data_IF_705214661556
#
_entry.id   IF_705214661556
#
_cell.length_a   1.000
_cell.length_b   1.000
_cell.length_c   1.000
_cell.angle_alpha   90.00
_cell.angle_beta   90.00
_cell.angle_gamma   90.00
#
_symmetry.space_group_name_H-M   'P 1'
#
loop_
_entity.id
_entity.type
_entity.pdbx_description
1 polymer ?
#
# COMPACT_ATOMS: atom_id res chain seq x y z
N UNK A 1 -40.33 -23.25 69.25
CA UNK A 1 -39.72 -24.20 68.30
C UNK A 1 -40.00 -22.59 67.15
N UNK A 2 -39.03 -21.46 66.89
CA UNK A 2 -38.37 -21.94 65.90
C UNK A 2 -39.13 -21.86 64.27
N UNK A 3 -39.22 -20.71 63.56
CA UNK A 3 -37.86 -19.93 62.86
C UNK A 3 -38.61 -18.89 62.15
N UNK A 4 -37.76 -17.88 62.17
CA UNK A 4 -38.10 -16.26 61.16
C UNK A 4 -37.37 -17.01 59.53
N UNK A 5 -37.88 -16.28 58.61
CA UNK A 5 -36.99 -16.03 57.83
C UNK A 5 -37.50 -14.46 57.54
N UNK A 6 -36.85 -13.67 57.36
CA UNK A 6 -36.71 -12.06 56.50
C UNK A 6 -36.50 -11.73 55.08
N UNK A 7 -37.19 -11.64 54.36
CA UNK A 7 -37.12 -11.61 53.10
C UNK A 7 -36.53 -10.15 52.82
N UNK A 8 -35.09 -10.18 52.74
CA UNK A 8 -34.04 -9.08 51.81
C UNK A 8 -34.82 -8.52 50.82
N UNK A 9 -35.35 -7.55 50.53
CA UNK A 9 -35.57 -6.95 48.94
C UNK A 9 -33.98 -6.86 48.23
N UNK A 10 -33.77 -7.51 47.62
CA UNK A 10 -31.99 -7.34 46.27
C UNK A 10 -32.83 -5.98 45.41
N UNK A 11 -32.41 -4.78 46.01
CA UNK A 11 -32.25 -3.52 44.92
C UNK A 11 -31.89 -4.19 43.62
N UNK A 12 -32.05 -4.51 42.82
CA UNK A 12 -31.89 -4.64 41.27
C UNK A 12 -31.15 -3.62 40.75
N UNK A 13 -30.16 -3.33 41.11
CA UNK A 13 -29.24 -1.80 40.47
C UNK A 13 -29.42 -1.67 38.66
N UNK A 14 -30.76 -1.08 38.67
CA UNK A 14 -30.61 -1.36 36.84
C UNK A 14 -29.24 -0.83 36.36
N UNK A 15 -28.10 -1.60 35.65
CA UNK A 15 -27.56 -0.99 34.14
C UNK A 15 -28.26 -0.14 33.69
N UNK A 16 -28.32 1.08 33.67
CA UNK A 16 -28.67 2.21 32.40
C UNK A 16 -27.83 1.79 31.30
N UNK A 17 -28.71 1.01 30.50
CA UNK A 17 -27.67 1.34 28.73
C UNK A 17 -28.03 2.69 28.47
N UNK A 18 -26.42 2.99 28.24
CA UNK A 18 -26.24 4.36 27.25
C UNK A 18 -26.62 4.43 26.24
N UNK A 19 -27.59 5.84 25.91
CA UNK A 19 -28.09 5.77 24.77
C UNK A 19 -27.23 5.32 23.19
N UNK A 20 -27.64 5.54 22.33
CA UNK A 20 -26.95 5.20 20.88
C UNK A 20 -26.41 6.45 20.57
N UNK A 21 -24.99 6.48 20.11
CA UNK A 21 -24.46 7.80 19.67
C UNK A 21 -24.64 8.09 18.19
N UNK A 22 -25.18 9.07 17.98
CA UNK A 22 -25.86 8.97 16.75
C UNK A 22 -27.00 8.59 16.31
N UNK A 23 -27.95 9.06 15.95
CA UNK A 23 -29.61 8.87 15.79
C UNK A 23 -30.08 8.43 14.78
N UNK A 24 -30.73 7.10 14.25
CA UNK A 24 -31.58 6.80 13.33
C UNK A 24 -31.29 7.51 11.46
N UNK A 25 -30.77 6.15 10.69
CA UNK A 25 -31.53 5.48 9.99
C UNK A 25 -30.33 4.47 9.15
N UNK A 26 -30.40 3.36 9.34
CA UNK A 26 -30.08 2.35 8.35
C UNK A 26 -28.22 2.07 8.83
N UNK A 27 -27.27 3.23 8.91
CA UNK A 27 -26.08 3.71 9.10
C UNK A 27 -25.33 3.13 10.33
N UNK A 28 -24.20 2.80 10.74
CA UNK A 28 -23.92 2.22 11.64
C UNK A 28 -23.56 3.34 12.69
N UNK A 29 -23.51 3.04 14.08
CA UNK A 29 -23.52 4.36 14.91
C UNK A 29 -22.37 3.33 16.39
N UNK A 30 -21.62 4.39 16.92
CA UNK A 30 -20.60 4.18 17.84
C UNK A 30 -21.66 3.90 19.42
N UNK A 31 -20.81 3.26 19.85
CA UNK A 31 -21.24 2.37 21.11
C UNK A 31 -20.37 2.36 22.31
N UNK A 32 -20.40 3.07 23.58
CA UNK A 32 -19.97 2.78 24.51
C UNK A 32 -20.27 1.96 25.65
N UNK A 33 -19.31 1.02 25.45
CA UNK A 33 -19.78 0.26 27.49
C UNK A 33 -18.29 0.16 27.69
N UNK A 34 -18.39 0.08 28.95
CA UNK A 34 -17.45 0.26 30.10
C UNK A 34 -15.95 1.16 29.34
N UNK A 35 -14.96 0.46 29.23
CA UNK A 35 -14.12 0.59 28.41
C UNK A 35 -13.96 0.65 26.60
N UNK A 36 -14.82 -0.43 26.16
CA UNK A 36 -14.99 -0.35 24.92
C UNK A 36 -15.49 0.57 23.95
N UNK A 37 -15.37 0.68 23.00
CA UNK A 37 -15.51 1.00 22.10
C UNK A 37 -16.21 0.08 20.67
N UNK A 38 -17.57 0.44 20.51
CA UNK A 38 -17.88 -0.54 19.41
C UNK A 38 -18.31 0.22 18.48
N UNK A 39 -18.33 -0.15 17.23
CA UNK A 39 -19.47 -0.17 16.19
C UNK A 39 -20.51 -0.66 15.69
N UNK A 40 -21.34 -0.59 15.63
CA UNK A 40 -22.78 -0.93 15.68
C UNK A 40 -23.59 -0.39 14.49
N UNK A 41 -23.85 -1.69 13.66
CA UNK A 41 -25.04 -1.60 12.29
C UNK A 41 -26.20 -2.60 12.97
N UNK A 42 -27.16 -1.86 12.22
CA UNK A 42 -28.72 -2.78 12.56
C UNK A 42 -28.47 -4.22 13.80
N UNK A 43 -28.28 -3.16 14.92
CA UNK A 43 -28.06 -4.38 16.23
C UNK A 43 -26.74 -5.29 15.90
N UNK A 44 -26.62 -5.10 15.19
CA UNK A 44 -25.01 -6.13 14.68
C UNK A 44 -24.48 -5.49 15.03
N UNK A 45 -23.19 -5.57 15.94
CA UNK A 45 -21.74 -5.22 16.17
C UNK A 45 -20.74 -5.69 14.79
N UNK A 46 -19.98 -4.62 14.14
CA UNK A 46 -19.03 -4.63 13.25
C UNK A 46 -17.57 -4.84 14.16
N UNK A 47 -17.28 -4.00 14.73
CA UNK A 47 -16.25 -4.44 15.52
C UNK A 47 -16.24 -3.98 17.02
N UNK A 48 -15.26 -4.10 17.92
CA UNK A 48 -15.54 -2.94 19.45
C UNK A 48 -14.11 -3.37 19.77
N UNK A 49 -13.17 -2.45 20.00
CA UNK A 49 -12.24 -1.88 20.32
C UNK A 49 -12.59 -1.77 21.47
N UNK A 50 -11.26 -2.69 22.08
CA UNK A 50 -10.90 -3.39 23.77
C UNK A 50 -10.25 -1.66 24.24
N UNK A 51 -9.25 -1.69 23.49
CA UNK A 51 -8.00 -0.61 24.01
C UNK A 51 -7.53 -0.05 22.86
N UNK A 52 -7.15 1.57 22.92
CA UNK A 52 -6.41 2.20 22.35
C UNK A 52 -4.89 2.69 23.49
N UNK A 53 -3.98 1.95 22.92
CA UNK A 53 -2.54 2.23 23.71
C UNK A 53 -1.67 2.96 22.73
N UNK A 54 -1.04 3.50 23.73
CA UNK A 54 -0.08 4.63 23.30
C UNK A 54 1.51 4.02 24.10
N UNK A 55 2.64 4.06 23.38
CA UNK A 55 3.75 3.12 23.95
C UNK A 55 3.49 2.12 24.69
N UNK A 56 2.65 1.25 24.59
CA UNK A 56 2.13 -0.16 24.81
C UNK A 56 1.56 0.62 26.03
N UNK A 57 0.79 1.35 26.51
CA UNK A 57 0.31 1.83 28.05
C UNK A 57 -1.26 2.06 27.65
N UNK A 58 -2.00 1.09 27.78
CA UNK A 58 -3.69 1.41 27.56
C UNK A 58 -4.26 2.26 28.45
N UNK A 59 -5.46 2.75 27.83
CA UNK A 59 -6.28 4.20 28.89
C UNK A 59 -6.89 3.45 30.15
N UNK A 60 -6.88 3.59 30.92
CA UNK A 60 -7.15 3.28 32.35
C UNK A 60 -8.38 3.14 32.80
N UNK A 61 -8.91 4.71 32.17
CA UNK A 61 -10.38 5.24 32.11
C UNK A 61 -10.54 6.23 30.32
N UNK A 62 -12.47 6.15 30.46
CA UNK A 62 -12.55 6.84 29.31
C UNK A 62 -13.88 7.78 29.68
N UNK A 63 -14.23 9.04 29.18
CA UNK A 63 -15.40 9.88 29.63
C UNK A 63 -15.78 10.36 28.43
N UNK A 64 -17.10 10.56 27.90
CA UNK A 64 -17.71 11.05 26.73
C UNK A 64 -17.23 13.13 27.26
N UNK A 65 -16.87 13.71 26.76
CA UNK A 65 -16.92 15.33 27.03
C UNK A 65 -17.65 16.16 26.04
N UNK A 66 -17.82 15.05 24.69
CA UNK A 66 -18.54 16.16 23.66
C UNK A 66 -18.99 15.03 22.79
N UNK A 67 -20.64 15.26 22.45
CA UNK A 67 -21.28 14.13 22.00
C UNK A 67 -22.19 15.01 20.76
N UNK A 68 -21.87 15.04 19.44
CA UNK A 68 -22.86 16.22 18.49
C UNK A 68 -23.30 14.97 17.22
N UNK A 69 -24.18 15.07 16.63
CA UNK A 69 -24.87 14.66 15.34
C UNK A 69 -23.50 13.82 14.66
N UNK A 70 -22.29 14.65 14.71
CA UNK A 70 -21.39 14.20 13.50
C UNK A 70 -20.03 14.23 14.62
N UNK A 71 -19.75 14.35 15.26
CA UNK A 71 -18.56 14.05 16.01
C UNK A 71 -18.89 13.98 17.81
N UNK A 72 -18.06 12.84 18.17
CA UNK A 72 -17.92 12.58 19.41
C UNK A 72 -16.42 13.04 19.92
N UNK A 73 -15.79 13.47 21.39
CA UNK A 73 -14.98 13.44 21.76
C UNK A 73 -14.93 12.27 23.29
N UNK A 74 -13.61 11.93 23.12
CA UNK A 74 -13.77 10.59 24.25
C UNK A 74 -12.16 11.29 25.22
N UNK A 75 -12.23 11.59 26.49
CA UNK A 75 -11.34 11.85 26.95
C UNK A 75 -10.45 10.50 27.62
N UNK A 76 -9.86 10.35 27.18
CA UNK A 76 -9.00 9.17 27.57
C UNK A 76 -7.81 9.24 28.70
N UNK A 77 -7.55 8.82 29.61
CA UNK A 77 -6.43 8.71 30.45
C UNK A 77 -5.45 7.89 30.96
N UNK A 78 -4.20 7.99 30.49
CA UNK A 78 -3.34 7.17 30.50
C UNK A 78 -2.27 7.28 31.91
N UNK A 79 -2.30 6.35 32.63
CA UNK A 79 -1.51 6.72 34.18
C UNK A 79 0.05 5.64 33.86
N UNK A 80 0.74 7.00 34.67
CA UNK A 80 2.40 6.02 34.65
C UNK A 80 2.48 4.92 35.64
N UNK A 81 2.44 3.87 35.03
CA UNK A 81 2.89 2.55 35.55
C UNK A 81 4.76 2.45 35.80
N UNK A 82 5.21 3.22 36.63
CA UNK A 82 6.63 2.54 36.65
C UNK A 82 7.28 1.36 36.60
N UNK A 83 7.90 0.78 35.46
CA UNK A 83 8.04 -0.29 35.28
C UNK A 83 9.75 -0.27 34.88
N UNK A 84 10.31 -1.30 35.11
CA UNK A 84 11.56 -1.03 34.74
C UNK A 84 11.80 -1.57 33.19
N UNK A 85 11.34 -2.21 32.66
CA UNK A 85 10.69 -2.93 31.64
C UNK A 85 10.56 -1.89 30.71
N UNK A 86 9.30 -0.78 30.64
CA UNK A 86 8.53 0.06 30.04
C UNK A 86 9.67 0.94 29.97
N UNK A 87 9.04 1.89 28.40
CA UNK A 87 9.13 3.21 28.38
C UNK A 87 8.04 4.15 29.96
N UNK A 88 9.15 4.20 30.56
CA UNK A 88 8.06 5.53 31.48
C UNK A 88 7.96 6.32 31.24
N UNK A 89 6.69 6.80 31.08
CA UNK A 89 5.67 8.17 30.98
C UNK A 89 5.94 8.67 32.12
N UNK A 90 6.67 9.98 32.32
CA UNK A 90 7.18 11.04 33.17
C UNK A 90 6.06 11.34 34.06
N UNK A 91 4.57 11.09 34.00
CA UNK A 91 3.31 11.69 34.45
C UNK A 91 1.98 10.56 33.89
N UNK A 92 0.92 11.26 34.55
CA UNK A 92 -0.27 10.75 33.99
C UNK A 92 -0.56 11.74 33.02
N UNK A 93 -0.91 11.43 31.60
CA UNK A 93 -1.32 11.57 30.78
C UNK A 93 -2.91 11.57 30.70
N UNK A 94 -3.61 12.78 29.48
CA UNK A 94 -4.99 12.55 29.42
C UNK A 94 -5.18 13.33 27.79
N UNK A 95 -5.70 12.31 27.14
CA UNK A 95 -5.57 12.80 25.55
C UNK A 95 -7.53 12.66 25.05
N UNK A 96 -7.37 13.38 24.17
CA UNK A 96 -8.81 13.37 23.49
C UNK A 96 -8.87 12.69 22.13
N UNK A 97 -9.71 11.37 22.14
CA UNK A 97 -9.92 11.15 21.13
C UNK A 97 -11.20 11.63 20.53
N UNK A 98 -10.74 12.06 19.00
CA UNK A 98 -12.22 12.55 18.29
C UNK A 98 -12.56 11.92 17.06
N UNK A 99 -13.44 11.26 17.48
CA UNK A 99 -14.27 10.45 16.43
C UNK A 99 -15.44 11.23 15.78
N UNK A 100 -15.15 11.36 14.04
CA UNK A 100 -15.69 11.82 13.53
C UNK A 100 -16.70 10.67 12.87
N UNK A 101 -18.35 10.80 12.58
CA UNK A 101 -19.11 10.57 11.27
C UNK A 101 -19.14 11.17 10.07
N UNK A 102 -19.28 11.21 8.98
CA UNK A 102 -19.22 11.33 7.85
C UNK A 102 -19.99 10.43 6.92
N UNK A 103 -21.13 10.19 6.72
CA UNK A 103 -21.62 8.92 5.59
C UNK A 103 -21.48 7.79 5.55
N UNK A 104 -21.74 7.33 6.64
CA UNK A 104 -21.00 5.75 7.19
C UNK A 104 -19.08 5.53 7.34
N UNK A 105 -18.91 6.65 7.45
CA UNK A 105 -17.04 6.92 7.45
C UNK A 105 -16.91 7.18 8.64
N UNK A 106 -16.20 6.62 10.14
CA UNK A 106 -15.92 7.00 11.00
C UNK A 106 -14.38 7.35 10.90
N UNK A 107 -13.94 8.18 11.69
CA UNK A 107 -12.51 8.93 11.60
C UNK A 107 -12.13 9.17 13.11
N UNK A 108 -10.74 8.13 13.60
CA UNK A 108 -10.59 8.11 15.10
C UNK A 108 -8.93 8.99 14.77
N UNK A 109 -9.17 10.22 15.56
CA UNK A 109 -7.97 10.94 15.26
C UNK A 109 -7.66 11.49 16.67
N UNK A 110 -6.07 11.26 16.94
CA UNK A 110 -5.42 11.17 17.98
C UNK A 110 -4.07 12.15 17.95
N UNK A 111 -3.38 12.65 18.58
CA UNK A 111 -1.67 13.26 18.49
C UNK A 111 -1.11 13.52 19.34
N UNK A 112 -0.72 12.21 20.62
CA UNK A 112 -0.28 12.71 21.85
C UNK A 112 1.20 12.86 21.17
N UNK A 113 2.21 14.14 21.92
CA UNK A 113 3.12 14.68 21.62
C UNK A 113 4.07 13.44 22.81
N UNK A 114 3.58 12.93 23.67
CA UNK A 114 4.54 12.10 24.15
C UNK A 114 4.45 10.68 24.03
N UNK A 115 3.58 10.47 22.82
CA UNK A 115 3.54 9.00 21.97
C UNK A 115 4.15 8.98 21.06
N UNK A 116 5.21 7.74 20.78
CA UNK A 116 6.08 6.88 19.92
C UNK A 116 5.74 6.06 19.37
N UNK A 117 4.49 5.47 19.27
CA UNK A 117 3.97 4.56 19.21
C UNK A 117 2.12 4.19 19.81
N UNK A 118 1.58 3.33 18.76
CA UNK A 118 0.35 3.22 19.24
C UNK A 118 -0.08 1.97 18.87
N UNK A 119 -0.84 1.48 19.94
CA UNK A 119 -1.69 0.38 19.39
C UNK A 119 -3.18 0.41 19.20
N UNK A 120 -3.60 -0.62 18.84
CA UNK A 120 -5.67 -1.17 18.91
C UNK A 120 -5.50 -2.10 19.14
N UNK A 121 -6.45 -2.77 19.86
CA UNK A 121 -7.07 -4.18 20.41
C UNK A 121 -8.18 -4.18 20.27
N UNK A 122 -8.58 -5.14 19.15
CA UNK A 122 -10.20 -5.17 19.12
C UNK A 122 -10.84 -6.92 19.85
N UNK A 123 -11.71 -6.83 20.30
CA UNK A 123 -12.28 -8.22 20.73
C UNK A 123 -13.05 -8.91 19.37
N UNK A 124 -12.22 -9.20 18.25
CA UNK A 124 -12.42 -10.23 17.34
C UNK A 124 -12.04 -11.42 17.29
N UNK A 125 -12.66 -12.16 17.73
CA UNK A 125 -12.73 -14.03 17.61
C UNK A 125 -13.12 -14.05 16.34
N UNK A 126 -12.40 -14.78 15.65
CA UNK A 126 -12.44 -16.14 14.65
C UNK A 126 -13.01 -15.08 13.16
N UNK A 127 -13.21 -13.64 13.03
CA UNK A 127 -12.99 -12.58 11.56
C UNK A 127 -11.85 -13.05 10.75
N UNK A 128 -12.57 -12.75 9.56
CA UNK A 128 -11.82 -13.02 8.18
C UNK A 128 -11.14 -11.56 7.61
N UNK A 129 -10.24 -11.23 7.38
CA UNK A 129 -9.63 -10.06 6.82
C UNK A 129 -8.83 -10.42 5.62
N UNK A 130 -8.85 -9.22 4.50
CA UNK A 130 -8.75 -9.33 3.43
C UNK A 130 -7.90 -7.83 3.23
N UNK A 131 -6.88 -7.99 2.49
CA UNK A 131 -5.79 -6.51 2.03
C UNK A 131 -4.25 -6.74 2.51
N UNK A 132 -3.74 -5.91 3.33
CA UNK A 132 -2.74 -5.48 3.52
C UNK A 132 -1.51 -5.77 3.07
N UNK A 133 -1.26 -6.79 2.90
CA UNK A 133 0.14 -6.95 1.29
C UNK A 133 -0.90 -7.84 0.13
N UNK A 134 0.24 -7.73 -0.68
CA UNK A 134 0.12 -8.45 -1.91
C UNK A 134 0.75 -10.19 -1.93
N UNK A 135 1.78 -10.16 -1.09
CA UNK A 135 3.00 -11.21 -1.14
C UNK A 135 2.30 -11.90 0.10
N UNK A 136 1.55 -12.70 -0.03
CA UNK A 136 1.88 -14.23 0.53
C UNK A 136 2.92 -15.47 0.38
N UNK A 137 3.61 -15.61 -0.23
CA UNK A 137 3.58 -17.04 -0.87
C UNK A 137 4.81 -17.47 -0.24
N UNK A 138 5.33 -18.80 0.41
CA UNK A 138 4.67 -20.05 0.38
C UNK A 138 4.34 -20.38 2.43
N UNK A 139 3.05 -21.31 2.65
CA UNK A 139 2.46 -21.50 3.86
C UNK A 139 1.04 -20.39 3.93
N UNK A 140 0.07 -21.21 3.74
CA UNK A 140 -1.21 -20.47 3.38
C UNK A 140 -1.42 -19.98 2.00
N UNK A 141 -0.82 -19.96 1.43
CA UNK A 141 -0.69 -18.58 0.35
C UNK A 141 -1.64 -18.60 -0.43
N UNK A 142 -2.13 -19.55 -1.51
CA UNK A 142 -3.37 -19.00 -2.21
C UNK A 142 -4.28 -18.66 -1.73
N UNK A 143 -4.96 -18.47 -0.71
CA UNK A 143 -5.93 -17.82 -0.03
C UNK A 143 -5.77 -16.43 0.04
N UNK A 144 -7.00 -15.26 0.15
CA UNK A 144 -6.30 -14.41 0.10
C UNK A 144 -7.20 -13.57 1.97
N UNK A 145 -7.74 -14.44 2.51
CA UNK A 145 -7.99 -14.60 3.66
C UNK A 145 -7.05 -14.39 4.75
N UNK A 146 -6.49 -13.14 5.44
CA UNK A 146 -5.13 -13.39 6.45
C UNK A 146 -5.83 -13.63 8.19
N UNK A 147 -6.37 -14.49 8.45
CA UNK A 147 -7.46 -14.91 9.22
C UNK A 147 -5.73 -15.88 9.93
N UNK A 148 -5.65 -15.52 11.57
CA UNK A 148 -4.45 -16.35 11.99
C UNK A 148 -2.89 -15.80 11.54
N UNK A 149 -3.33 -14.61 10.35
CA UNK A 149 -1.88 -14.48 10.50
C UNK A 149 -1.13 -12.91 11.17
N UNK A 150 -0.17 -12.90 11.01
CA UNK A 150 0.59 -11.75 11.72
C UNK A 150 1.62 -11.14 10.51
N UNK A 151 1.08 -9.86 9.69
CA UNK A 151 1.25 -8.90 8.93
C UNK A 151 2.22 -7.89 8.95
N UNK A 152 3.54 -7.66 8.68
CA UNK A 152 4.08 -6.78 8.86
C UNK A 152 3.87 -5.57 7.51
N UNK A 153 3.29 -4.57 7.79
CA UNK A 153 3.10 -3.49 7.09
C UNK A 153 4.01 -2.24 7.12
N UNK A 154 4.85 -3.10 6.16
CA UNK A 154 6.49 -2.38 5.71
C UNK A 154 6.83 -3.05 4.37
N UNK A 155 7.18 -1.87 3.55
CA UNK A 155 7.35 -2.39 1.48
C UNK A 155 8.60 -3.44 1.90
N UNK A 156 8.56 -4.64 1.72
CA UNK A 156 10.40 -5.31 1.76
C UNK A 156 9.83 -5.93 0.58
N UNK A 157 11.00 -6.33 -0.51
CA UNK A 157 10.88 -7.05 -1.58
C UNK A 157 11.71 -8.01 -0.77
N UNK A 158 11.66 -9.11 -1.13
CA UNK A 158 12.18 -10.51 -0.61
C UNK A 158 13.59 -10.75 -1.30
N UNK A 159 14.50 -9.67 -0.41
CA UNK A 159 15.40 -10.09 -1.63
C UNK A 159 16.36 -11.86 -0.28
N UNK A 160 16.14 -12.65 -1.24
CA UNK A 160 17.42 -13.75 -1.53
C UNK A 160 16.65 -14.96 -0.46
N UNK A 161 15.58 -14.76 0.15
CA UNK A 161 14.99 -15.99 0.82
C UNK A 161 14.39 -16.83 0.16
N UNK A 162 13.39 -17.05 -0.90
CA UNK A 162 12.68 -18.08 -1.76
C UNK A 162 13.00 -17.94 -3.11
N UNK A 163 14.05 -17.42 -3.78
CA UNK A 163 14.69 -17.55 -5.03
C UNK A 163 13.93 -16.63 -5.83
N UNK A 164 13.14 -16.00 -5.38
CA UNK A 164 11.74 -14.82 -5.98
C UNK A 164 11.11 -13.83 -5.73
N UNK A 165 11.47 -12.67 -6.50
CA UNK A 165 11.14 -11.79 -6.12
C UNK A 165 9.52 -10.78 -6.85
N UNK A 166 9.12 -11.49 -5.55
CA UNK A 166 7.45 -10.91 -5.54
C UNK A 166 7.19 -9.64 -5.17
N UNK A 167 6.45 -9.16 -6.09
CA UNK A 167 4.81 -8.55 -5.91
C UNK A 167 5.30 -7.43 -4.48
N UNK A 168 5.35 -6.29 -4.75
CA UNK A 168 6.20 -5.93 -3.16
C UNK A 168 4.36 -4.44 -3.04
N UNK A 169 3.36 -4.60 -3.14
CA UNK A 169 2.16 -3.78 -3.11
C UNK A 169 1.59 -3.95 -1.35
N UNK A 170 2.09 -2.98 -0.65
CA UNK A 170 1.38 -3.28 1.10
C UNK A 170 0.66 -1.86 1.07
N UNK A 171 -0.44 -1.92 2.07
CA UNK A 171 -1.73 -1.29 2.65
C UNK A 171 -2.07 -1.16 4.10
N UNK A 172 -1.87 0.16 4.93
CA UNK A 172 -2.47 0.01 6.49
C UNK A 172 -3.90 -0.84 5.94
N UNK A 173 -4.68 -1.03 5.33
CA UNK A 173 -6.04 -1.46 4.80
C UNK A 173 -6.61 -2.72 4.84
N UNK A 174 -7.71 -3.23 5.44
CA UNK A 174 -8.10 -4.37 5.51
C UNK A 174 -9.65 -4.28 5.06
N UNK A 175 -10.49 -5.13 4.65
CA UNK A 175 -11.80 -5.32 4.28
C UNK A 175 -12.33 -6.53 5.54
N UNK A 176 -13.27 -6.27 5.99
CA UNK A 176 -13.96 -7.33 6.72
C UNK A 176 -14.94 -7.73 6.38
N UNK A 177 -15.84 -8.83 5.85
CA UNK A 177 -17.05 -9.37 5.35
C UNK A 177 -18.39 -9.37 6.14
N UNK A 178 -17.87 -8.76 7.48
CA UNK A 178 -19.15 -8.05 8.42
C UNK A 178 -19.12 -6.84 7.86
N UNK A 179 -18.82 -5.83 6.78
CA UNK A 179 -19.80 -4.88 6.42
C UNK A 179 -18.71 -3.57 6.54
N UNK A 180 -17.78 -4.19 7.00
CA UNK A 180 -16.38 -2.70 7.13
C UNK A 180 -15.06 -2.96 6.91
N UNK A 181 -14.29 -1.70 6.88
CA UNK A 181 -12.54 -1.81 6.44
C UNK A 181 -12.26 -1.02 7.26
N UNK A 182 -10.83 -1.05 7.53
CA UNK A 182 -10.08 -0.44 8.38
C UNK A 182 -9.13 0.25 7.98
N UNK A 183 -8.56 1.27 8.07
CA UNK A 183 -7.46 2.01 7.27
C UNK A 183 -6.48 3.16 8.18
N UNK A 184 -5.37 2.96 8.50
CA UNK A 184 -4.62 3.65 8.79
C UNK A 184 -3.70 4.55 7.99
N UNK A 185 -4.09 5.93 8.25
CA UNK A 185 -3.47 6.64 7.57
C UNK A 185 -1.92 7.24 8.05
N UNK A 186 -1.04 6.37 7.51
CA UNK A 186 0.55 6.64 7.61
C UNK A 186 1.22 5.83 6.92
N UNK A 187 2.52 6.80 6.91
CA UNK A 187 3.85 5.71 6.11
C UNK A 187 4.57 4.73 7.08
N UNK A 188 4.67 5.17 8.71
CA UNK A 188 5.37 4.17 10.10
C UNK A 188 4.91 2.90 9.61
N UNK A 189 5.93 2.08 9.83
CA UNK A 189 5.62 0.79 9.98
C UNK A 189 4.87 0.37 10.70
N UNK A 190 3.92 -0.74 10.52
CA UNK A 190 2.98 -1.22 11.24
C UNK A 190 2.76 -2.84 11.44
N UNK A 191 1.78 -3.35 12.56
CA UNK A 191 1.86 -4.80 12.85
C UNK A 191 0.34 -5.15 13.06
N UNK A 192 0.28 -6.38 12.50
CA UNK A 192 -1.18 -6.60 12.15
C UNK A 192 -1.52 -8.23 12.24
N UNK A 193 -2.07 -8.25 13.94
CA UNK A 193 -1.93 -9.65 14.19
C UNK A 193 -3.60 -9.69 13.94
N UNK A 194 -3.83 -11.16 13.46
CA UNK A 194 -5.18 -11.00 12.85
C UNK A 194 -5.91 -11.86 13.59
N UNK A 195 -7.27 -12.17 14.17
CA UNK A 195 -7.93 -13.28 15.03
C UNK A 195 -6.76 -14.40 15.79
N UNK A 196 -5.72 -13.82 16.07
CA UNK A 196 -4.73 -14.88 16.89
C UNK A 196 -4.95 -15.10 18.11
N UNK A 197 -5.31 -15.97 18.54
CA UNK A 197 -6.69 -16.67 20.36
C UNK A 197 -7.30 -15.58 20.10
N UNK A 198 -8.12 -15.50 18.99
CA UNK A 198 -9.46 -14.35 19.24
C UNK A 198 -9.47 -13.28 19.40
N UNK A 199 -8.16 -12.60 19.38
CA UNK A 199 -7.50 -10.91 19.75
C UNK A 199 -7.39 -10.81 18.39
N UNK A 200 -7.19 -9.36 17.83
CA UNK A 200 -6.87 -8.95 16.36
C UNK A 200 -6.01 -7.52 17.52
N UNK A 201 -4.78 -7.08 16.99
CA UNK A 201 -4.45 -5.87 17.07
C UNK A 201 -3.88 -5.30 16.31
N UNK A 202 -3.49 -3.80 15.85
CA UNK A 202 -2.90 -2.97 15.16
C UNK A 202 -1.97 -2.17 15.70
N UNK A 203 -0.55 -2.10 14.90
CA UNK A 203 0.09 -1.30 15.81
C UNK A 203 0.92 -0.35 14.41
N UNK A 204 1.49 0.44 15.36
CA UNK A 204 1.68 1.57 14.24
C UNK A 204 3.10 2.40 14.71
N UNK A 205 3.91 2.28 14.54
CA UNK A 205 5.49 3.26 15.02
C UNK A 205 5.19 4.70 14.98
N UNK A 206 4.19 5.18 15.15
CA UNK A 206 3.95 6.57 15.14
C UNK A 206 3.38 6.81 16.45
N UNK A 207 3.56 8.18 17.07
CA UNK A 207 2.93 8.66 17.83
C UNK A 207 1.31 9.10 17.78
N UNK A 208 1.07 9.84 16.29
CA UNK A 208 -0.08 10.34 15.56
C UNK A 208 -1.36 8.77 15.20
N UNK A 209 -2.40 8.58 15.99
CA UNK A 209 -3.70 7.80 15.70
C UNK A 209 -4.38 8.65 14.09
N UNK A 210 -4.78 8.24 13.16
CA UNK A 210 -5.33 9.03 12.17
C UNK A 210 -6.06 7.57 11.17
N UNK A 211 -7.06 7.10 12.10
CA UNK A 211 -7.64 5.62 11.55
C UNK A 211 -8.79 5.84 11.02
N UNK A 212 -9.43 5.05 10.11
CA UNK A 212 -10.64 5.34 9.46
C UNK A 212 -11.34 3.86 9.44
N UNK A 213 -12.70 3.79 10.18
CA UNK A 213 -13.66 2.90 9.92
C UNK A 213 -14.62 2.82 8.89
N UNK A 214 -14.64 2.46 7.42
CA UNK A 214 -15.57 2.69 6.32
C UNK A 214 -16.89 1.55 6.62
N UNK A 215 -17.70 2.00 6.75
CA UNK A 215 -18.79 0.63 6.55
C UNK A 215 -20.03 1.02 5.50
N UNK A 216 -20.71 -0.37 5.04
CA UNK A 216 -21.54 -0.51 3.69
C UNK A 216 -20.90 -1.71 3.15
N UNK A 217 -21.82 -1.53 2.07
CA UNK A 217 -21.32 -2.60 1.14
C UNK A 217 -20.00 -2.35 0.42
N UNK A 218 -19.69 -3.33 -0.73
CA UNK A 218 -18.36 -2.77 -1.36
C UNK A 218 -17.84 -2.00 -2.26
N UNK A 219 -18.72 -1.44 -2.66
CA UNK A 219 -18.82 0.30 -3.40
C UNK A 219 -18.73 0.97 -2.38
N UNK A 220 -19.56 1.37 -1.71
CA UNK A 220 -19.40 2.47 -1.06
C UNK A 220 -18.36 2.28 0.21
N UNK A 221 -17.42 1.18 0.45
CA UNK A 221 -16.23 1.37 1.15
C UNK A 221 -15.51 2.09 -0.12
N UNK A 222 -14.96 1.12 -0.66
CA UNK A 222 -14.11 1.68 -1.54
C UNK A 222 -14.04 3.34 -2.19
N UNK A 223 -15.73 3.37 -2.74
CA UNK A 223 -15.73 4.93 -2.92
C UNK A 223 -15.68 5.96 -1.96
N UNK A 224 -15.73 5.57 -0.38
CA UNK A 224 -15.21 6.44 0.78
C UNK A 224 -13.80 6.47 0.99
N UNK A 225 -13.02 5.43 0.65
CA UNK A 225 -11.55 5.18 1.05
C UNK A 225 -10.87 5.61 -0.22
N UNK A 226 -11.33 5.94 -1.17
CA UNK A 226 -10.52 6.71 -2.62
C UNK A 226 -10.87 8.74 -2.46
N UNK A 227 -11.63 8.51 -1.54
CA UNK A 227 -11.57 10.47 -0.98
C UNK A 227 -10.60 10.31 -0.26
N UNK A 228 -10.36 9.15 0.44
CA UNK A 228 -9.01 9.78 1.55
C UNK A 228 -7.46 9.36 1.42
N UNK A 229 -7.72 8.59 -0.27
CA UNK A 229 -5.98 7.59 -0.85
C UNK A 229 -6.18 8.67 -1.83
N UNK A 230 -7.05 9.21 -2.55
CA UNK A 230 -7.36 9.63 -3.85
C UNK A 230 -8.05 8.09 -4.87
N UNK A 231 -8.26 8.82 -5.95
CA UNK A 231 -8.93 8.05 -7.15
C UNK A 231 -7.86 7.22 -7.70
N UNK A 232 -7.98 6.12 -7.91
CA UNK A 232 -6.96 5.14 -9.05
C UNK A 232 -7.03 5.98 -10.38
N UNK A 233 -6.28 6.21 -10.92
CA UNK A 233 -5.47 6.51 -12.31
C UNK A 233 -6.64 6.08 -13.02
N UNK A 234 -6.58 6.44 -14.19
CA UNK A 234 -7.36 5.88 -15.75
C UNK A 234 -6.14 5.19 -16.21
N UNK A 235 -6.32 4.32 -17.17
CA UNK A 235 -5.24 3.09 -17.77
C UNK A 235 -5.96 4.00 -19.37
N UNK A 236 -4.93 4.14 -19.92
CA UNK A 236 -4.71 4.78 -21.64
C UNK A 236 -5.08 3.66 -22.51
N UNK A 237 -6.12 3.56 -23.22
CA UNK A 237 -6.58 1.96 -23.97
C UNK A 237 -5.97 1.30 -24.62
N UNK A 238 -4.73 1.92 -25.25
CA UNK A 238 -3.44 1.21 -25.37
C UNK A 238 -2.58 0.50 -24.35
N UNK A 239 -2.79 1.09 -23.16
CA UNK A 239 -1.99 0.12 -22.40
C UNK A 239 -2.96 -1.19 -21.42
N UNK A 240 -4.43 -1.05 -22.03
CA UNK A 240 -5.11 -2.35 -21.55
C UNK A 240 -5.42 -3.74 -22.73
N UNK A 241 -4.39 -3.12 -24.18
CA UNK A 241 -4.08 -4.33 -24.34
C UNK A 241 -3.10 -5.07 -24.35
N UNK A 242 -2.66 -6.24 -24.93
CA UNK A 242 -1.18 -7.16 -24.35
C UNK A 242 -0.16 -6.25 -24.88
N UNK A 243 0.90 -6.19 -23.62
CA UNK A 243 2.36 -5.69 -23.75
C UNK A 243 3.15 -6.90 -23.94
N UNK A 244 3.76 -6.43 -24.98
CA UNK A 244 5.17 -7.51 -25.35
C UNK A 244 6.46 -7.19 -25.27
N UNK A 245 6.86 -7.99 -24.42
CA UNK A 245 8.82 -7.54 -23.81
C UNK A 245 9.30 -8.89 -23.72
N UNK A 246 10.83 -8.72 -23.96
CA UNK A 246 11.66 -9.39 -23.77
C UNK A 246 12.83 -8.72 -22.46
N UNK A 247 13.45 -9.96 -21.84
CA UNK A 247 14.44 -9.67 -21.06
C UNK A 247 15.57 -9.24 -21.24
N UNK A 248 16.03 -9.47 -22.29
CA UNK A 248 17.32 -9.06 -22.96
C UNK A 248 17.19 -8.92 -24.69
N UNK A 249 17.65 -7.76 -24.86
CA UNK A 249 17.25 -7.13 -25.84
C UNK A 249 19.39 -6.80 -26.86
N UNK A 250 20.06 -7.87 -27.21
CA UNK A 250 21.54 -7.44 -27.50
C UNK A 250 21.14 -7.15 -29.08
N UNK A 251 20.22 -7.58 -29.65
CA UNK A 251 20.44 -6.67 -31.14
C UNK A 251 19.58 -5.57 -31.52
N UNK A 252 19.06 -4.90 -30.27
CA UNK A 252 18.95 -3.62 -30.40
C UNK A 252 17.05 -2.78 -30.63
N UNK A 253 17.44 -2.02 -31.47
CA UNK A 253 15.96 -1.23 -32.22
C UNK A 253 15.49 -2.42 -33.13
N UNK A 254 16.88 -3.19 -33.71
CA UNK A 254 16.31 -3.79 -35.21
C UNK A 254 15.75 -4.99 -34.65
N UNK A 255 15.48 -5.69 -33.31
CA UNK A 255 14.61 -6.80 -32.82
C UNK A 255 13.58 -6.57 -32.32
N UNK A 256 13.34 -4.91 -31.97
CA UNK A 256 11.88 -4.61 -31.79
C UNK A 256 11.23 -4.04 -32.92
N UNK A 257 11.90 -3.80 -33.82
CA UNK A 257 10.95 -3.76 -35.18
C UNK A 257 10.80 -4.98 -36.07
N UNK A 258 11.38 -6.15 -35.67
CA UNK A 258 11.12 -7.50 -35.93
C UNK A 258 10.07 -7.77 -35.22
N UNK A 259 10.14 -8.06 -34.41
CA UNK A 259 9.22 -8.66 -33.34
C UNK A 259 7.91 -7.59 -33.89
N UNK A 260 7.58 -6.52 -33.69
CA UNK A 260 6.37 -5.93 -34.49
C UNK A 260 5.96 -6.46 -35.89
N UNK A 261 6.78 -6.50 -36.83
CA UNK A 261 6.76 -7.33 -37.81
C UNK A 261 6.09 -8.98 -38.29
N UNK A 262 7.15 -9.41 -37.31
CA UNK A 262 6.36 -11.13 -36.76
C UNK A 262 5.02 -11.22 -36.55
N UNK A 263 4.77 -10.55 -35.08
CA UNK A 263 3.58 -10.74 -34.60
C UNK A 263 2.50 -9.96 -35.45
N UNK A 264 2.81 -8.98 -36.08
CA UNK A 264 1.63 -8.80 -37.15
C UNK A 264 1.54 -9.82 -38.65
N UNK A 265 2.43 -10.21 -38.69
CA UNK A 265 1.94 -11.29 -40.38
C UNK A 265 1.84 -12.56 -39.80
N UNK A 266 1.94 -12.89 -38.32
CA UNK A 266 1.42 -13.98 -37.67
C UNK A 266 -0.17 -13.40 -36.74
N UNK A 267 -0.30 -12.05 -37.53
CA UNK A 267 -2.06 -12.01 -36.69
C UNK A 267 -2.27 -11.86 -35.48
N UNK A 268 -0.81 -11.80 -34.42
CA UNK A 268 -1.76 -11.83 -33.13
C UNK A 268 -1.43 -10.65 -32.58
N UNK A 269 -2.50 -9.83 -32.05
CA UNK A 269 -2.73 -8.63 -31.32
C UNK A 269 -2.08 -8.29 -30.09
N UNK A 270 -1.04 -7.30 -30.18
CA UNK A 270 -1.23 -6.61 -29.34
C UNK A 270 -1.02 -5.18 -28.99
N UNK A 271 -0.26 -4.00 -28.41
CA UNK A 271 -1.09 -2.67 -28.44
C UNK A 271 0.50 -1.63 -27.79
N UNK A 272 0.85 -2.60 -27.34
CA UNK A 272 2.00 -1.90 -26.76
C UNK A 272 3.38 -2.79 -26.48
N UNK A 273 4.82 -2.23 -27.01
CA UNK A 273 6.15 -2.70 -26.59
C UNK A 273 7.03 -2.35 -25.53
N UNK A 274 7.55 -2.96 -24.86
CA UNK A 274 8.36 -2.54 -23.73
C UNK A 274 10.06 -3.22 -23.96
N UNK A 275 10.64 -2.06 -24.00
CA UNK A 275 12.45 -3.05 -23.42
C UNK A 275 12.21 -2.84 -21.79
N UNK A 276 13.02 -3.97 -21.68
CA UNK A 276 13.78 -4.47 -20.35
C UNK A 276 15.39 -4.23 -20.80
N UNK A 277 16.10 -3.48 -19.51
CA UNK A 277 17.48 -3.16 -19.80
C UNK A 277 17.81 -4.86 -20.33
N UNK A 278 18.94 -4.79 -20.88
CA UNK A 278 19.70 -3.38 -21.49
C UNK A 278 19.29 -2.98 -22.67
N UNK A 279 19.40 -1.69 -22.33
CA UNK A 279 19.02 -0.27 -23.56
C UNK A 279 19.76 0.76 -23.17
N UNK A 280 19.95 0.83 -22.35
CA UNK A 280 20.77 2.20 -21.77
C UNK A 280 22.52 2.50 -21.30
N UNK A 281 22.87 3.19 -21.72
CA UNK A 281 24.40 2.85 -21.14
C UNK A 281 24.88 3.66 -19.93
N UNK A 282 26.07 3.32 -18.89
CA UNK A 282 26.16 3.10 -17.64
C UNK A 282 25.88 2.11 -16.61
N UNK A 283 25.65 1.97 -15.59
CA UNK A 283 25.65 0.80 -14.41
C UNK A 283 24.26 0.19 -14.66
N UNK A 284 24.34 -0.99 -14.94
CA UNK A 284 23.51 -1.89 -15.14
C UNK A 284 23.12 -1.69 -16.53
N UNK A 285 23.30 -0.86 -17.40
CA UNK A 285 22.69 -0.91 -18.73
C UNK A 285 21.29 -0.24 -18.35
N UNK A 286 20.97 1.02 -17.55
CA UNK A 286 20.21 1.55 -17.39
C UNK A 286 20.51 3.10 -16.70
N UNK A 287 21.72 3.77 -16.12
CA UNK A 287 21.68 4.61 -14.84
C UNK A 287 22.13 5.88 -15.80
N UNK A 288 21.96 5.83 -17.02
CA UNK A 288 21.94 6.91 -17.91
C UNK A 288 20.91 7.47 -18.42
N UNK A 289 19.71 6.56 -18.51
CA UNK A 289 18.59 6.54 -19.09
C UNK A 289 18.14 6.80 -20.76
N UNK A 290 19.67 6.46 -21.23
CA UNK A 290 19.25 6.72 -22.77
C UNK A 290 19.27 5.85 -23.31
N UNK A 291 19.40 6.61 -24.47
CA UNK A 291 19.59 4.66 -25.61
C UNK A 291 20.53 4.67 -26.02
N UNK A 292 21.43 3.36 -25.84
CA UNK A 292 22.84 2.79 -26.60
C UNK A 292 22.80 2.77 -27.82
N UNK A 293 23.84 3.01 -28.19
CA UNK A 293 24.22 2.55 -29.72
C UNK A 293 23.43 1.29 -30.39
N UNK A 294 22.86 0.71 -29.64
CA UNK A 294 22.16 -0.52 -30.30
C UNK A 294 20.61 -0.28 -30.45
N UNK A 295 20.46 1.13 -29.99
CA UNK A 295 18.94 1.45 -29.90
C UNK A 295 19.50 3.22 -31.07
N UNK A 296 20.06 3.80 -31.71
CA UNK A 296 20.72 4.49 -32.13
C UNK A 296 19.19 5.26 -33.02
N UNK A 297 19.16 5.97 -32.52
CA UNK A 297 17.87 7.09 -33.86
C UNK A 297 16.46 6.62 -33.03
N UNK A 298 16.41 6.69 -31.51
CA UNK A 298 14.67 6.64 -30.74
C UNK A 298 13.66 6.92 -31.43
N UNK A 299 14.22 7.91 -31.83
CA UNK A 299 12.88 9.00 -32.09
C UNK A 299 12.44 7.82 -33.77
N UNK A 300 13.39 7.55 -34.70
CA UNK A 300 12.93 7.09 -35.68
C UNK A 300 12.02 5.92 -35.44
N UNK A 301 12.81 5.06 -34.83
CA UNK A 301 12.06 3.45 -34.63
C UNK A 301 10.91 3.52 -33.63
N UNK A 302 10.76 4.02 -32.47
CA UNK A 302 9.74 4.57 -31.90
C UNK A 302 8.63 5.10 -32.84
N UNK A 303 8.88 6.31 -33.62
CA UNK A 303 7.72 6.84 -34.94
C UNK A 303 7.39 5.36 -35.97
N UNK A 304 8.62 4.49 -36.15
CA UNK A 304 7.68 3.53 -36.91
C UNK A 304 7.27 2.51 -36.25
N UNK A 305 7.10 2.28 -35.27
CA UNK A 305 6.28 1.20 -33.87
C UNK A 305 4.57 1.79 -34.31
N UNK A 306 4.89 3.26 -33.82
CA UNK A 306 3.43 3.60 -33.92
C UNK A 306 2.77 3.83 -35.58
N UNK A 307 3.37 4.51 -36.29
CA UNK A 307 2.67 4.50 -37.57
C UNK A 307 2.15 3.60 -38.28
N UNK A 308 3.44 2.55 -38.46
CA UNK A 308 3.16 1.30 -39.29
C UNK A 308 2.22 -0.11 -38.03
N UNK A 309 2.17 0.07 -37.26
CA UNK A 309 2.06 -0.95 -36.29
C UNK A 309 0.77 -0.43 -35.49
N UNK A 310 0.62 0.71 -34.98
CA UNK A 310 -0.36 1.10 -34.13
C UNK A 310 0.14 1.26 -32.85
N UNK A 311 1.23 0.85 -32.44
CA UNK A 311 2.25 0.44 -31.60
C UNK A 311 2.56 1.34 -30.32
N UNK A 312 2.66 1.59 -29.27
CA UNK A 312 3.03 2.40 -28.37
C UNK A 312 4.35 1.75 -27.74
N UNK A 313 5.07 3.02 -26.84
CA UNK A 313 6.21 2.61 -26.53
C UNK A 313 6.59 2.92 -25.18
N UNK A 314 7.15 1.72 -24.05
CA UNK A 314 7.58 1.78 -22.50
C UNK A 314 8.77 1.59 -22.65
N UNK A 315 9.75 1.99 -21.54
CA UNK A 315 10.62 1.31 -21.00
C UNK A 315 10.81 0.95 -19.45
N UNK A 316 11.72 -0.17 -19.45
CA UNK A 316 12.08 -0.08 -18.18
C UNK A 316 13.16 0.72 -17.35
N UNK A 317 12.26 1.13 -15.96
CA UNK A 317 13.12 1.83 -15.22
C UNK A 317 13.09 1.77 -13.47
N UNK A 318 14.52 2.25 -12.84
CA UNK A 318 14.30 2.04 -11.55
C UNK A 318 14.68 3.22 -10.86
N UNK A 319 14.09 3.11 -9.53
CA UNK A 319 14.73 4.28 -8.60
C UNK A 319 15.98 4.31 -8.17
N UNK A 320 16.83 3.79 -8.86
CA UNK A 320 18.38 3.18 -8.43
C UNK A 320 19.42 3.63 -9.36
N UNK A 321 20.56 4.20 -9.45
CA UNK A 321 21.42 4.62 -10.75
C UNK A 321 22.68 3.04 -10.15
N UNK A 322 23.03 2.59 -9.49
CA UNK A 322 23.79 1.29 -9.17
C UNK A 322 25.07 1.59 -8.67
N UNK A 323 26.10 1.99 -9.58
CA UNK A 323 27.24 2.24 -9.83
C UNK A 323 27.68 4.07 -10.41
N UNK A 324 26.77 4.54 -11.17
CA UNK A 324 26.90 5.39 -11.93
C UNK A 324 26.73 6.81 -10.42
N UNK A 325 27.83 7.52 -10.47
CA UNK A 325 27.64 8.56 -9.20
C UNK A 325 28.22 9.85 -9.57
N UNK A 326 27.49 10.24 -11.43
CA UNK A 326 26.96 11.52 -11.67
C UNK A 326 26.21 11.96 -11.50
N UNK A 327 25.41 11.47 -10.84
CA UNK A 327 24.07 11.78 -10.57
C UNK A 327 23.91 12.74 -9.30
N UNK A 328 23.20 13.49 -9.05
CA UNK A 328 23.27 14.14 -7.85
C UNK A 328 22.66 13.66 -6.85
N UNK A 329 22.63 13.58 -5.32
CA UNK A 329 21.62 13.43 -4.26
C UNK A 329 21.24 12.18 -4.37
N UNK A 330 22.39 10.95 -4.79
CA UNK A 330 22.26 9.42 -4.38
C UNK A 330 22.44 9.66 -2.96
N UNK A 331 21.56 8.32 -2.36
CA UNK A 331 21.26 7.58 -0.57
C UNK A 331 22.73 6.83 -0.74
N UNK A 332 23.53 6.82 0.36
CA UNK A 332 24.68 5.80 0.57
C UNK A 332 23.79 4.38 0.35
N UNK A 333 24.84 3.18 -0.35
CA UNK A 333 24.58 2.24 -1.01
C UNK A 333 24.93 1.48 -1.51
N UNK A 334 24.69 0.37 -1.64
CA UNK A 334 25.18 -0.26 -3.03
C UNK A 334 24.59 0.26 -4.07
N UNK A 335 23.31 0.20 -4.38
CA UNK A 335 22.62 0.17 -5.60
C UNK A 335 22.63 1.83 -5.88
N UNK A 336 23.33 3.21 -4.84
CA UNK A 336 22.63 4.48 -5.67
C UNK A 336 21.29 5.03 -5.79
N UNK A 337 20.20 4.91 -4.16
CA UNK A 337 19.41 5.01 -4.62
C UNK A 337 18.77 6.81 -4.51
N UNK A 338 18.13 7.09 -5.90
CA UNK A 338 18.09 8.44 -5.95
C UNK A 338 17.19 9.37 -4.48
N UNK A 339 17.15 10.24 -3.81
CA UNK A 339 17.23 10.61 -2.74
C UNK A 339 15.31 11.78 -3.64
N UNK A 340 14.72 10.57 -3.87
CA UNK A 340 13.60 11.13 -4.12
C UNK A 340 12.74 12.36 -3.28
N UNK A 341 12.92 12.87 -2.05
CA UNK A 341 12.70 13.72 -1.30
C UNK A 341 13.68 15.03 -1.37
N UNK A 342 14.73 14.99 -2.23
CA UNK A 342 15.46 15.75 -2.89
C UNK A 342 15.27 16.24 -4.07
N UNK A 343 15.06 17.85 -4.27
CA UNK A 343 14.46 18.31 -5.09
C UNK A 343 15.69 18.61 -6.73
N UNK A 344 16.86 18.56 -5.98
CA UNK A 344 18.11 17.94 -7.42
C UNK A 344 17.89 16.91 -8.24
N UNK A 345 17.59 15.73 -7.08
CA UNK A 345 17.87 14.74 -7.55
C UNK A 345 16.51 14.59 -8.50
N UNK A 346 15.44 15.16 -8.10
CA UNK A 346 14.09 14.48 -8.59
C UNK A 346 14.29 15.58 -9.60
N UNK A 347 14.97 17.03 -10.15
CA UNK A 347 15.22 17.21 -11.10
C UNK A 347 16.03 16.76 -12.34
N UNK A 348 17.14 16.15 -11.77
CA UNK A 348 18.09 15.89 -12.28
C UNK A 348 17.59 14.59 -13.44
N UNK A 349 16.52 13.40 -12.48
CA UNK A 349 16.00 12.42 -12.69
C UNK A 349 14.60 12.53 -13.92
N UNK A 350 14.13 13.79 -13.49
CA UNK A 350 13.15 13.97 -14.69
C UNK A 350 14.27 14.90 -16.03
N UNK A 351 15.32 15.77 -16.13
CA UNK A 351 15.82 15.62 -16.81
C UNK A 351 16.29 14.83 -17.98
N UNK A 352 16.74 13.83 -17.33
CA UNK A 352 17.49 12.14 -18.22
C UNK A 352 16.07 11.91 -18.97
N UNK A 353 15.18 11.54 -18.00
CA UNK A 353 14.14 10.87 -18.88
C UNK A 353 13.16 11.51 -19.83
N UNK A 354 12.85 13.08 -19.59
CA UNK A 354 12.79 13.88 -20.88
C UNK A 354 13.74 14.17 -21.80
N UNK A 355 15.42 14.35 -21.76
CA UNK A 355 16.05 14.34 -22.59
C UNK A 355 15.84 13.14 -23.31
N UNK A 356 16.38 12.33 -23.05
CA UNK A 356 16.42 11.34 -23.66
C UNK A 356 15.48 9.87 -23.96
N UNK A 357 14.01 10.10 -23.34
CA UNK A 357 12.59 8.97 -23.41
C UNK A 357 11.38 9.75 -23.87
N UNK A 358 11.48 10.88 -23.36
CA UNK A 358 9.94 11.60 -23.44
C UNK A 358 9.88 12.08 -25.10
N UNK A 359 11.15 12.89 -25.49
CA UNK A 359 11.22 13.52 -26.24
C UNK A 359 11.11 12.18 -27.49
N UNK A 360 11.35 11.33 -27.53
CA UNK A 360 11.93 10.26 -28.40
C UNK A 360 11.02 9.61 -28.52
N UNK A 361 9.94 9.65 -27.63
CA UNK A 361 8.26 9.12 -27.82
C UNK A 361 7.74 7.48 -26.66
N UNK A 362 8.95 7.97 -25.71
CA UNK A 362 8.28 6.68 -24.50
C UNK A 362 6.99 7.67 -24.23
N UNK A 363 6.08 6.62 -23.44
CA UNK A 363 4.57 7.28 -22.99
C UNK A 363 4.35 6.52 -21.54
N UNK A 364 5.22 5.63 -21.28
CA UNK A 364 4.95 4.94 -19.69
C UNK A 364 6.26 3.68 -19.39
N UNK A 365 6.03 3.89 -18.15
CA UNK A 365 7.54 2.64 -17.45
C UNK A 365 6.97 1.51 -16.86
N UNK A 366 7.63 0.65 -16.89
CA UNK A 366 8.00 -0.62 -15.93
C UNK A 366 8.40 -0.06 -14.84
N UNK A 367 8.10 0.35 -13.57
CA UNK A 367 8.96 0.99 -12.53
C UNK A 367 9.21 -0.36 -11.56
N UNK A 368 10.77 -1.10 -11.72
CA UNK A 368 11.22 -1.32 -10.94
C UNK A 368 12.11 -1.21 -9.81
N UNK A 369 12.14 -2.49 -9.03
CA UNK A 369 13.12 -2.44 -7.96
C UNK A 369 13.35 -1.37 -6.87
N UNK A 370 12.30 -0.76 -6.24
CA UNK A 370 11.89 0.25 -5.59
C UNK A 370 11.48 -0.65 -3.95
N UNK A 371 11.36 -1.86 -4.73
CA UNK A 371 11.53 -2.51 -2.79
C UNK A 371 12.79 -3.45 -2.80
N UNK A 372 14.01 -3.40 -3.25
CA UNK A 372 14.77 -4.05 -2.70
C UNK A 372 15.87 -3.72 -1.66
N UNK A 373 17.10 -3.74 -2.03
CA UNK A 373 18.00 -3.22 -1.04
C UNK A 373 17.85 -1.53 -0.44
N UNK A 374 17.21 -1.45 -0.06
CA UNK A 374 17.01 0.37 0.46
C UNK A 374 17.32 0.46 1.56
N UNK A 375 18.33 1.67 1.38
CA UNK A 375 19.11 2.11 2.76
C UNK A 375 18.35 2.98 3.60
N UNK A 376 17.75 2.09 4.37
CA UNK A 376 16.56 2.77 5.46
C UNK A 376 17.14 3.32 6.43
N UNK A 377 18.10 3.24 7.36
CA UNK A 377 18.98 4.20 7.88
C UNK A 377 19.65 5.04 7.78
N UNK A 378 19.44 5.57 6.30
CA UNK A 378 20.47 6.85 5.65
C UNK A 378 19.39 8.11 5.73
N UNK A 379 20.06 8.86 6.09
CA UNK A 379 18.93 10.36 6.14
C UNK A 379 19.06 10.71 4.78
N UNK A 380 17.83 11.25 4.58
CA UNK A 380 16.99 11.97 3.54
C UNK A 380 17.01 13.60 3.69
N UNK A 381 17.00 14.33 3.21
CA UNK A 381 17.22 15.28 2.16
C UNK A 381 16.07 16.18 3.36
N UNK A 382 14.63 15.59 2.75
CA UNK A 382 13.71 16.05 3.68
C UNK A 382 13.56 15.72 5.44
N UNK A 383 13.95 14.88 6.03
CA UNK A 383 14.32 14.74 7.72
C UNK A 383 13.09 13.94 7.76
N UNK A 384 12.93 12.91 6.54
CA UNK A 384 11.88 11.96 6.95
C UNK A 384 12.61 11.44 8.52
N UNK A 385 11.63 10.99 9.03
CA UNK A 385 11.72 9.64 10.24
C UNK A 385 12.09 8.00 9.70
N UNK A 386 12.72 7.49 10.08
CA UNK A 386 13.39 6.24 9.44
C UNK A 386 12.43 5.11 9.81
N UNK A 387 11.60 5.61 10.63
CA UNK A 387 10.19 4.23 10.61
C UNK A 387 9.00 4.89 9.10
N UNK A 388 9.44 5.86 8.66
CA UNK A 388 8.11 6.33 7.39
C UNK A 388 8.45 6.29 5.96
N UNK A 389 10.29 5.68 6.36
CA UNK A 389 10.82 6.18 5.13
C UNK A 389 10.57 5.18 4.33
N UNK A 390 10.61 3.94 4.54
CA UNK A 390 10.61 2.89 3.20
C UNK A 390 9.36 2.45 2.88
N UNK A 391 8.24 2.74 3.80
CA UNK A 391 6.85 2.88 2.79
C UNK A 391 6.82 4.02 2.23
N UNK A 392 7.30 5.71 2.53
CA UNK A 392 7.08 6.97 1.51
C UNK A 392 7.77 6.61 0.75
N UNK A 393 8.92 5.95 0.59
CA UNK A 393 9.65 6.21 -0.46
C UNK A 393 9.22 5.27 -1.73
N UNK A 394 8.80 4.21 -2.02
CA UNK A 394 7.58 3.34 -2.47
C UNK A 394 6.37 4.61 -3.03
N UNK A 395 5.47 5.09 -2.17
CA UNK A 395 4.71 6.11 -2.24
C UNK A 395 5.64 7.10 -3.43
N UNK A 396 7.00 7.85 -2.98
CA UNK A 396 7.29 8.55 -3.80
C UNK A 396 7.92 8.98 -5.10
N UNK A 397 8.15 7.32 -5.44
CA UNK A 397 8.85 7.00 -6.76
C UNK A 397 7.75 6.58 -7.58
N UNK A 398 6.57 6.47 -7.12
CA UNK A 398 5.01 6.19 -8.02
C UNK A 398 4.78 7.54 -8.22
N UNK A 399 4.32 8.73 -8.03
CA UNK A 399 4.18 10.00 -7.48
C UNK A 399 4.95 10.26 -8.15
N UNK A 400 6.50 10.70 -8.63
CA UNK A 400 7.57 11.45 -9.12
C UNK A 400 7.60 11.28 -10.65
N UNK A 401 7.31 9.63 -10.76
CA UNK A 401 7.41 9.14 -12.27
C UNK A 401 6.10 9.42 -12.92
N UNK A 402 5.06 8.89 -12.27
CA UNK A 402 3.53 9.84 -12.65
C UNK A 402 4.19 11.66 -13.54
N UNK A 403 4.18 12.14 -12.47
CA UNK A 403 4.34 13.18 -12.63
C UNK A 403 4.91 13.92 -13.58
N UNK A 404 6.48 13.59 -13.60
CA UNK A 404 7.29 13.47 -14.64
C UNK A 404 6.45 12.74 -15.99
N UNK A 405 5.96 12.14 -16.14
CA UNK A 405 5.35 11.27 -17.57
C UNK A 405 4.29 12.40 -17.73
N UNK A 406 3.51 12.83 -16.46
CA UNK A 406 2.23 14.04 -16.98
C UNK A 406 2.52 15.29 -17.70
N UNK A 407 4.05 15.53 -17.53
CA UNK A 407 4.31 16.83 -18.10
C UNK A 407 4.30 16.58 -19.50
N UNK A 408 4.75 15.55 -19.91
CA UNK A 408 5.21 15.31 -21.11
C UNK A 408 3.78 14.97 -22.25
N UNK A 409 2.91 13.93 -21.60
CA UNK A 409 1.93 13.07 -22.11
C UNK A 409 0.75 13.21 -21.45
N UNK A 410 0.62 14.52 -20.56
CA UNK A 410 -0.83 14.31 -20.08
C UNK A 410 -1.49 12.96 -19.05
N UNK A 411 -2.83 12.43 -19.43
CA UNK A 411 -3.20 11.46 -18.85
C UNK A 411 -3.30 9.93 -19.86
N UNK A 412 -2.48 10.80 -21.02
CA UNK A 412 -1.95 9.79 -21.73
C UNK A 412 -0.79 8.70 -21.77
N UNK A 413 -0.46 8.50 -21.10
CA UNK A 413 0.33 7.50 -20.49
C UNK A 413 0.37 6.83 -18.87
N UNK A 414 1.10 5.35 -19.32
CA UNK A 414 1.04 4.48 -18.53
C UNK A 414 2.42 4.14 -17.54
N UNK A 415 1.90 3.96 -16.13
CA UNK A 415 2.97 3.85 -14.85
C UNK A 415 2.45 2.34 -14.15
N UNK A 416 3.28 1.25 -14.52
CA UNK A 416 3.37 0.03 -13.76
C UNK A 416 5.00 -0.55 -13.07
N UNK A 417 4.52 -0.72 -11.74
CA UNK A 417 4.98 -0.86 -10.90
C UNK A 417 5.51 -2.40 -9.86
N UNK A 418 6.57 -2.78 -9.61
CA UNK A 418 6.60 -3.38 -8.46
C UNK A 418 6.21 -3.25 -7.37
N UNK A 419 6.43 -2.18 -7.07
CA UNK A 419 6.61 -1.68 -5.78
C UNK A 419 5.12 -0.95 -5.30
N UNK A 420 4.39 -0.79 -4.51
CA UNK A 420 3.15 0.29 -4.27
C UNK A 420 3.38 0.49 -2.84
N UNK A 421 2.64 1.55 -2.23
CA UNK A 421 2.48 2.20 -0.79
C UNK A 421 0.76 2.38 -0.99
N UNK A 422 -0.23 2.66 0.32
CA UNK A 422 -1.66 3.41 0.26
C UNK A 422 -1.43 4.72 -0.44
N UNK A 423 -1.81 5.25 -1.61
CA UNK A 423 -1.92 6.40 -1.91
C UNK A 423 -0.60 6.71 -3.15
N UNK A 424 -1.12 5.56 -3.80
CA UNK A 424 0.06 5.15 -4.87
C UNK A 424 -0.87 5.15 -6.07
N UNK A 425 -2.11 4.92 -5.85
CA UNK A 425 -3.44 4.83 -6.61
C UNK A 425 -4.00 5.80 -7.22
N UNK A 426 -3.63 7.40 -7.45
CA UNK A 426 -3.80 8.26 -8.16
C UNK A 426 -2.03 8.60 -8.95
N UNK A 427 -1.42 7.56 -8.94
CA UNK A 427 -0.41 7.75 -9.80
C UNK A 427 0.26 6.42 -10.82
N UNK A 428 -0.77 5.45 -10.00
CA UNK A 428 -0.44 3.96 -11.27
C UNK A 428 -1.07 3.78 -11.91
N UNK A 429 -1.03 3.06 -12.76
CA UNK A 429 -1.94 2.63 -14.44
C UNK A 429 -2.39 1.04 -13.80
N UNK A 430 -0.85 0.30 -12.97
CA UNK A 430 -1.09 -0.84 -12.76
C UNK A 430 -0.24 -1.40 -12.22
N UNK A 431 -0.24 -2.61 -11.52
CA UNK A 431 0.68 -3.77 -10.45
C UNK A 431 1.34 -4.46 -11.24
N UNK A 432 2.54 -4.73 -11.27
CA UNK A 432 3.03 -5.67 -11.52
C UNK A 432 3.39 -7.00 -10.50
N UNK A 433 3.06 -8.00 -10.82
CA UNK A 433 3.28 -9.12 -9.54
C UNK A 433 4.75 -9.20 -9.63
N UNK A 434 6.02 -8.96 -10.27
CA UNK A 434 7.27 -9.25 -9.87
C UNK A 434 7.54 -10.76 -10.92
N UNK A 435 8.84 -10.93 -10.56
CA UNK A 435 9.50 -12.41 -11.43
C UNK A 435 9.27 -13.36 -10.62
N UNK A 436 7.86 -13.57 -11.31
CA UNK A 436 7.08 -15.39 -10.85
C UNK A 436 7.71 -15.66 -11.51
N UNK A 437 7.08 -17.12 -10.53
CA UNK A 437 8.03 -18.41 -11.25
C UNK A 437 6.96 -19.49 -12.19
N UNK A 438 7.72 -19.88 -13.33
CA UNK A 438 7.08 -20.59 -14.13
C UNK A 438 6.41 -22.14 -14.00
N UNK A 439 5.65 -22.11 -13.08
CA UNK A 439 4.65 -23.15 -13.11
C UNK A 439 3.25 -22.91 -12.32
N UNK A 440 2.30 -23.90 -12.54
CA UNK A 440 0.86 -23.97 -11.99
C UNK A 440 1.14 -23.82 -10.13
N UNK A 441 2.05 -23.64 -9.57
CA UNK A 441 1.91 -22.99 -8.02
C UNK A 441 1.41 -21.68 -8.04
N UNK A 442 3.01 -20.96 -8.85
CA UNK A 442 3.48 -19.55 -9.03
C UNK A 442 2.08 -19.07 -10.20
N UNK A 443 1.36 -19.41 -10.62
CA UNK A 443 -0.14 -19.03 -11.53
C UNK A 443 -1.03 -19.25 -10.80
N UNK A 444 -1.32 -20.08 -9.40
CA UNK A 444 -2.54 -20.15 -8.59
C UNK A 444 -1.60 -19.35 -7.24
N UNK A 445 -0.73 -18.64 -6.82
CA UNK A 445 -0.65 -17.79 -6.28
C UNK A 445 -0.37 -16.24 -6.55
N UNK A 446 -0.42 -16.16 -8.17
CA UNK A 446 -0.65 -14.93 -8.32
C UNK A 446 -2.04 -14.31 -8.25
N UNK A 447 -2.63 -15.49 -8.75
CA UNK A 447 -4.28 -14.96 -8.54
C UNK A 447 -4.53 -14.51 -7.18
N UNK A 448 -4.39 -14.91 -5.96
CA UNK A 448 -4.29 -14.73 -4.82
C UNK A 448 -4.01 -13.22 -4.63
N UNK A 449 -2.50 -13.24 -5.02
CA UNK A 449 -1.94 -11.59 -4.88
C UNK A 449 -2.66 -11.05 -5.68
N UNK A 450 -3.52 -11.01 -6.73
CA UNK A 450 -4.54 -10.22 -7.07
C UNK A 450 -5.42 -9.75 -6.90
N UNK A 451 -6.39 -10.82 -6.29
CA UNK A 451 -7.04 -10.64 -5.16
C UNK A 451 -6.82 -9.82 -3.96
N UNK A 452 -5.88 -9.88 -3.40
CA UNK A 452 -5.32 -9.27 -2.66
C UNK A 452 -4.84 -7.39 -2.31
N UNK A 453 -4.19 -6.99 -3.59
CA UNK A 453 -4.24 -6.00 -4.72
C UNK A 453 -5.60 -5.03 -4.87
N UNK A 454 -6.89 -5.91 -5.21
CA UNK A 454 -7.90 -5.42 -5.38
C UNK A 454 -8.26 -5.17 -4.06
N UNK A 455 -7.99 -5.87 -3.11
CA UNK A 455 -8.93 -5.51 -1.85
C UNK A 455 -8.11 -4.32 -1.23
N UNK A 456 -7.03 -3.61 -1.44
CA UNK A 456 -6.17 -2.52 -0.82
C UNK A 456 -6.58 -1.45 -2.12
N UNK A 457 -7.68 -1.37 -3.00
CA UNK A 457 -8.00 -0.59 -4.20
C UNK A 457 -6.74 -0.10 -5.15
N UNK A 458 -6.54 -1.21 -5.46
CA UNK A 458 -5.80 -1.08 -7.05
C UNK A 458 -6.31 -2.00 -7.89
N UNK A 459 -7.29 -1.42 -9.32
CA UNK A 459 -8.26 -2.03 -9.61
C UNK A 459 -7.79 -2.79 -10.41
N UNK A 460 -6.03 -2.37 -11.03
CA UNK A 460 -5.36 -2.64 -12.08
C UNK A 460 -3.84 -3.68 -11.82
N UNK A 461 -4.15 -5.06 -11.91
CA UNK A 461 -2.97 -5.92 -11.92
C UNK A 461 -2.80 -6.81 -12.95
N UNK A 462 -1.74 -7.00 -13.05
CA UNK A 462 -1.10 -8.10 -13.85
C UNK A 462 0.44 -8.50 -13.58
N UNK A 463 0.65 -9.66 -14.52
CA UNK A 463 1.85 -10.53 -14.36
C UNK A 463 2.17 -10.86 -15.51
N UNK A 464 3.52 -11.36 -15.80
CA UNK A 464 4.48 -12.09 -16.72
C UNK A 464 3.65 -13.62 -17.31
N UNK A 465 3.21 -13.42 -18.41
CA UNK A 465 2.16 -14.17 -18.64
C UNK A 465 3.28 -15.62 -19.07
N UNK A 466 2.62 -17.25 -18.31
CA UNK A 466 3.69 -17.80 -17.89
C UNK A 466 4.69 -17.89 -16.99
N UNK A 467 4.50 -16.70 -16.32
CA UNK A 467 5.66 -16.44 -15.30
C UNK A 467 7.20 -16.06 -15.90
N UNK A 468 8.19 -15.56 -15.26
CA UNK A 468 9.61 -15.36 -15.62
C UNK A 468 10.83 -16.13 -15.20
N UNK A 469 10.55 -16.63 -13.73
CA UNK A 469 11.33 -18.07 -12.98
C UNK A 469 11.26 -18.83 -13.53
N UNK A 470 12.37 -19.51 -13.91
CA UNK A 470 11.85 -20.75 -15.09
C UNK A 470 12.64 -21.25 -16.53
N UNK A 471 11.87 -22.21 -17.15
CA UNK A 471 12.12 -22.34 -18.47
C UNK A 471 11.07 -21.74 -19.04
N UNK A 472 9.93 -20.71 -19.32
CA UNK A 472 9.52 -20.18 -19.69
C UNK A 472 7.82 -21.46 -20.09
N UNK A 473 8.16 -22.53 -20.07
CA UNK A 473 7.07 -23.35 -20.28
C UNK A 473 6.49 -24.30 -18.58
N UNK A 474 5.11 -23.65 -18.57
CA UNK A 474 4.64 -24.67 -17.65
C UNK A 474 4.55 -26.16 -17.98
N UNK A 475 5.20 -27.01 -17.30
CA UNK A 475 5.28 -28.17 -17.33
C UNK A 475 3.68 -28.98 -17.10
#
# INVERSE_FOLDING_TARGET
MMCRSKILGVVTMFLFALPNLFGQDKLASVVLKDKSISIVQNSRTLLTIDSISFNFISQSTQSIILNSPDSIVIQLQYKNVPEFYRINIDRDYTENLTITRRNGVFHFYMNPKWARSFSIHLAESNDHYFGLMEGLYPDNRKSPDLRGQTIDVEVVGEATRLFENYASVWSAFYFNPKGYASFVNTFARGKYQLAINGKTSVFHDTGKLDWYIFTGDHQRIYESYYKVIGKPKFVPLWACGPIIWRDENNGGSAEILDDAKQFSNLKIPFTTLMVDRPYSNGGHQWSKMDFNSKFAKPEVWIKALKDTYGLEFITWIASATFTDKDFPGLLPGSFGYMDLSDAASVAEFGKRLKEHQYSNGVKGHKMDRADEQFPQGEAWKDKTPEFERRNKYVYLYTKVTDSLLKKSWGNDQFTFTRAGFHGSQPYLSGIWGGDVRTSWDGMAANLANAMRVSYMGFPNWGTDATGYSGTGIIP
#
